data_IF_259677316510
#
_entry.id   IF_259677316510
#
_cell.length_a   1.000
_cell.length_b   1.000
_cell.length_c   1.000
_cell.angle_alpha   90.00
_cell.angle_beta   90.00
_cell.angle_gamma   90.00
#
_symmetry.space_group_name_H-M   'P 1'
#
loop_
_entity.id
_entity.type
_entity.pdbx_description
1 polymer ?
#
# COMPACT_ATOMS: atom_id res chain seq x y z
N UNK A 1 35.41 14.58 -10.77
CA UNK A 1 34.92 13.46 -9.39
C UNK A 1 35.35 13.70 -8.45
N UNK A 2 34.27 13.58 -7.39
CA UNK A 2 35.03 13.87 -6.14
C UNK A 2 35.31 12.22 -5.64
N UNK A 3 36.62 12.09 -5.06
CA UNK A 3 36.88 11.08 -4.97
C UNK A 3 36.15 10.95 -3.57
N UNK A 4 35.30 10.26 -2.75
CA UNK A 4 34.22 10.36 -1.71
C UNK A 4 34.64 8.84 -1.47
N UNK A 5 34.77 7.47 -2.08
CA UNK A 5 34.81 6.16 -2.11
C UNK A 5 36.19 5.46 -2.30
N UNK A 6 36.62 4.51 -2.20
CA UNK A 6 37.69 3.78 -2.73
C UNK A 6 37.15 2.87 -3.81
N UNK A 7 37.90 2.14 -4.42
CA UNK A 7 37.59 1.15 -5.26
C UNK A 7 37.33 0.38 -4.42
N UNK A 8 37.79 -0.31 -3.48
CA UNK A 8 37.89 -1.39 -2.30
C UNK A 8 36.25 -1.23 -1.90
N UNK A 9 36.42 0.10 -1.32
CA UNK A 9 34.61 0.44 -0.22
C UNK A 9 33.44 0.11 -1.56
N UNK A 10 33.74 0.83 -2.77
CA UNK A 10 32.80 0.20 -3.58
C UNK A 10 32.23 -0.95 -4.11
N UNK A 11 33.64 -2.13 -4.25
CA UNK A 11 33.14 -3.53 -4.25
C UNK A 11 32.53 -4.04 -3.11
N UNK A 12 32.73 -3.40 -1.91
CA UNK A 12 32.18 -3.89 -0.66
C UNK A 12 31.10 -3.45 -0.49
N UNK A 13 30.76 -2.79 -0.67
CA UNK A 13 29.03 -1.94 -0.66
C UNK A 13 28.48 -2.55 -1.95
N UNK A 14 28.43 -2.88 -2.48
CA UNK A 14 28.22 -3.70 -4.26
C UNK A 14 27.88 -5.10 -3.67
N UNK A 15 28.69 -5.87 -2.61
CA UNK A 15 28.49 -6.66 -1.80
C UNK A 15 27.20 -7.03 -0.56
N UNK A 16 27.35 -6.04 0.04
CA UNK A 16 26.34 -5.75 0.97
C UNK A 16 24.74 -5.58 0.52
N UNK A 17 24.83 -4.40 -0.60
CA UNK A 17 23.87 -4.26 -1.16
C UNK A 17 22.94 -5.55 -1.60
N UNK A 18 23.67 -6.83 -2.28
CA UNK A 18 23.18 -7.81 -2.66
C UNK A 18 22.57 -8.84 -1.60
N UNK A 19 23.62 -8.59 -0.67
CA UNK A 19 23.09 -9.04 0.48
C UNK A 19 21.56 -8.69 1.28
N UNK A 20 21.85 -7.29 1.56
CA UNK A 20 20.52 -6.03 1.72
C UNK A 20 19.39 -6.83 0.77
N UNK A 21 19.51 -7.39 -0.88
CA UNK A 21 18.52 -7.52 -1.35
C UNK A 21 18.14 -9.31 -1.35
N UNK A 22 18.66 -9.79 -0.95
CA UNK A 22 18.10 -11.31 -0.66
C UNK A 22 17.01 -11.33 -0.01
N UNK A 23 16.65 -10.98 1.00
CA UNK A 23 15.36 -11.34 1.72
C UNK A 23 14.02 -10.80 0.93
N UNK A 24 14.35 -9.40 0.54
CA UNK A 24 13.24 -9.28 -0.81
C UNK A 24 12.82 -10.03 -1.84
N UNK A 25 13.99 -10.43 -2.32
CA UNK A 25 14.26 -11.79 -3.51
C UNK A 25 13.07 -12.80 -3.33
N UNK A 26 13.60 -12.94 -2.07
CA UNK A 26 12.85 -14.47 -1.40
C UNK A 26 11.27 -14.11 -0.94
N UNK A 27 10.99 -12.66 -0.32
CA UNK A 27 9.83 -12.69 -0.59
C UNK A 27 9.15 -12.81 -1.83
N UNK A 28 9.54 -12.27 -2.52
CA UNK A 28 8.90 -12.24 -4.08
C UNK A 28 9.05 -13.04 -4.84
N UNK A 29 9.84 -14.28 -4.74
CA UNK A 29 9.47 -15.65 -5.07
C UNK A 29 8.66 -16.56 -4.29
N UNK A 30 8.24 -16.11 -3.10
CA UNK A 30 7.55 -16.62 -2.77
C UNK A 30 5.96 -16.42 -2.70
N UNK A 31 5.98 -15.29 -3.09
CA UNK A 31 5.12 -14.50 -3.64
C UNK A 31 4.39 -14.81 -5.10
N UNK A 32 5.45 -15.06 -6.11
CA UNK A 32 5.17 -15.58 -7.11
C UNK A 32 4.43 -16.59 -7.71
N UNK A 33 5.13 -17.77 -6.34
CA UNK A 33 4.66 -19.18 -5.88
C UNK A 33 3.34 -19.22 -5.48
N UNK A 34 3.25 -18.51 -5.21
CA UNK A 34 1.58 -18.59 -4.09
C UNK A 34 0.59 -17.93 -5.12
N UNK A 35 1.23 -17.02 -5.60
CA UNK A 35 0.22 -16.45 -7.22
C UNK A 35 -0.55 -17.54 -8.01
N UNK A 36 0.73 -18.15 -8.50
CA UNK A 36 0.61 -19.34 -9.44
C UNK A 36 0.34 -20.41 -8.29
N UNK A 37 0.38 -20.75 -7.67
CA UNK A 37 -0.72 -21.59 -6.47
C UNK A 37 -2.47 -21.20 -6.46
N UNK A 38 -2.60 -20.20 -6.41
CA UNK A 38 -4.18 -19.30 -6.76
C UNK A 38 -4.47 -19.57 -7.92
N UNK A 39 -3.44 -19.31 -9.28
CA UNK A 39 -4.14 -19.77 -10.53
C UNK A 39 -5.38 -20.46 -10.68
N UNK A 40 -5.65 -20.33 -11.89
CA UNK A 40 -7.23 -20.88 -12.33
C UNK A 40 -6.59 -22.66 -12.72
N UNK A 41 -5.28 -22.93 -13.01
CA UNK A 41 -4.94 -24.04 -13.16
C UNK A 41 -4.53 -25.38 -11.65
N UNK A 42 -4.95 -24.45 -10.75
CA UNK A 42 -4.73 -25.06 -9.69
C UNK A 42 -5.45 -24.98 -8.31
N UNK A 43 -5.93 -24.06 -7.50
CA UNK A 43 -6.85 -23.46 -6.25
C UNK A 43 -7.95 -22.68 -7.31
N UNK A 44 -7.87 -22.09 -8.42
CA UNK A 44 -8.68 -21.56 -9.04
C UNK A 44 -9.18 -20.21 -8.12
N UNK A 45 -8.46 -19.41 -7.13
CA UNK A 45 -9.07 -18.77 -5.97
C UNK A 45 -9.58 -17.71 -6.63
N UNK A 46 -9.40 -16.79 -8.04
CA UNK A 46 -10.41 -16.02 -8.57
C UNK A 46 -11.96 -16.01 -9.19
N UNK A 47 -11.87 -17.57 -9.39
CA UNK A 47 -13.59 -17.97 -9.72
C UNK A 47 -13.75 -18.14 -8.40
N UNK A 48 -13.75 -18.64 -7.50
CA UNK A 48 -13.84 -18.90 -5.83
C UNK A 48 -14.65 -17.89 -5.60
N UNK A 49 -13.30 -16.43 -5.51
CA UNK A 49 -13.73 -15.19 -4.76
C UNK A 49 -15.19 -14.63 -6.30
N UNK A 50 -14.81 -14.72 -7.25
CA UNK A 50 -15.68 -14.31 -8.38
C UNK A 50 -17.69 -15.17 -7.93
N UNK A 51 -17.21 -15.74 -8.00
CA UNK A 51 -18.75 -16.58 -7.32
C UNK A 51 -19.26 -15.94 -6.28
N UNK A 52 -18.23 -15.81 -5.02
CA UNK A 52 -18.95 -15.03 -3.85
C UNK A 52 -19.20 -13.59 -4.27
N UNK A 53 -18.86 -12.97 -4.84
CA UNK A 53 -18.70 -11.56 -5.34
C UNK A 53 -19.85 -11.34 -6.29
N UNK A 54 -20.71 -12.37 -7.26
CA UNK A 54 -21.23 -12.45 -7.77
C UNK A 54 -22.88 -12.60 -7.56
N UNK A 55 -22.74 -13.94 -6.08
CA UNK A 55 -23.82 -13.80 -5.69
C UNK A 55 -24.30 -12.56 -4.76
N UNK A 56 -23.63 -11.40 -4.58
CA UNK A 56 -23.98 -10.70 -3.60
C UNK A 56 -23.38 -9.16 -4.21
N UNK A 57 -24.14 -8.09 -4.92
CA UNK A 57 -24.09 -7.10 -5.34
C UNK A 57 -22.99 -6.21 -4.19
N UNK A 58 -23.29 -6.39 -3.17
CA UNK A 58 -22.81 -5.42 -2.06
C UNK A 58 -21.37 -5.82 -1.93
N UNK A 59 -20.99 -6.64 -2.20
CA UNK A 59 -19.64 -7.21 -1.69
C UNK A 59 -19.13 -6.71 -3.20
N UNK A 60 -19.63 -6.76 -4.27
CA UNK A 60 -18.51 -5.81 -5.39
C UNK A 60 -18.74 -4.65 -5.14
N UNK A 61 -19.32 -3.81 -4.56
CA UNK A 61 -18.80 -2.50 -4.29
C UNK A 61 -17.70 -2.28 -3.64
N UNK A 62 -17.77 -2.90 -2.32
CA UNK A 62 -17.10 -2.97 -1.69
C UNK A 62 -15.52 -3.26 -1.57
N UNK A 63 -15.51 -3.94 -2.40
CA UNK A 63 -14.11 -4.63 -3.03
C UNK A 63 -12.91 -3.43 -3.08
N UNK A 64 -12.97 -2.50 -3.64
CA UNK A 64 -11.99 -1.11 -3.85
C UNK A 64 -11.47 -1.24 -2.43
N UNK A 65 -12.47 -0.84 -1.24
CA UNK A 65 -12.11 -0.39 -0.01
C UNK A 65 -11.94 -1.50 0.55
N UNK A 66 -12.19 -2.73 0.45
CA UNK A 66 -11.59 -4.15 1.47
C UNK A 66 -10.39 -4.25 0.67
N UNK A 67 -10.18 -3.62 -0.25
CA UNK A 67 -8.38 -4.09 -0.81
C UNK A 67 -7.48 -3.08 -0.43
N UNK A 68 -7.90 -2.02 -0.05
CA UNK A 68 -7.34 -1.11 0.47
C UNK A 68 -6.68 -1.23 1.77
N UNK A 69 -8.12 -1.63 2.76
CA UNK A 69 -7.64 -1.89 4.14
C UNK A 69 -6.99 -3.38 4.65
N UNK A 70 -7.02 -4.12 3.79
CA UNK A 70 -6.59 -5.53 3.48
C UNK A 70 -4.73 -5.26 3.28
N UNK A 71 -5.03 -5.01 2.16
CA UNK A 71 -3.27 -4.36 1.74
C UNK A 71 -2.58 -3.43 2.82
N UNK A 72 -2.99 -2.53 3.11
CA UNK A 72 -2.65 -1.32 4.60
C UNK A 72 -2.61 -2.34 5.84
N UNK A 73 -2.99 -3.33 6.07
CA UNK A 73 -2.97 -4.67 7.19
C UNK A 73 -2.09 -4.97 6.82
N UNK A 74 -1.37 -5.94 5.72
CA UNK A 74 -0.64 -6.81 5.32
C UNK A 74 0.82 -6.14 4.79
N UNK A 75 0.64 -5.25 4.34
CA UNK A 75 1.90 -3.93 4.39
C UNK A 75 2.37 -3.59 5.13
N UNK A 76 2.00 -3.36 6.38
CA UNK A 76 2.09 -2.82 7.94
C UNK A 76 2.45 -4.34 8.65
N UNK A 77 2.13 -5.29 8.59
CA UNK A 77 2.74 -6.88 9.19
C UNK A 77 4.18 -6.89 8.42
N UNK A 78 4.08 -7.17 7.27
CA UNK A 78 5.40 -7.31 6.34
C UNK A 78 6.89 -6.12 6.21
N UNK A 79 6.19 -4.80 6.54
CA UNK A 79 6.98 -4.06 6.51
C UNK A 79 7.51 -3.53 5.31
N UNK A 80 6.86 -4.57 3.91
CA UNK A 80 7.31 -3.89 2.51
C UNK A 80 5.74 -4.02 1.42
N UNK A 81 5.69 -2.79 0.90
CA UNK A 81 5.02 -2.31 -0.03
C UNK A 81 5.17 -3.47 -1.59
N UNK A 82 6.14 -3.80 -2.02
CA UNK A 82 6.53 -4.44 -3.00
C UNK A 82 6.00 -6.17 -2.93
N UNK A 83 6.37 -6.72 -1.54
CA UNK A 83 5.77 -8.03 -1.20
C UNK A 83 3.99 -8.16 -1.23
N UNK A 84 3.57 -6.84 -0.50
CA UNK A 84 2.16 -6.74 -1.05
C UNK A 84 1.47 -6.32 -2.37
N UNK A 85 2.51 -5.48 -3.16
CA UNK A 85 1.64 -5.70 -4.50
C UNK A 85 2.07 -7.35 -5.34
N UNK A 86 3.09 -8.33 -4.66
CA UNK A 86 3.57 -9.26 -5.72
C UNK A 86 2.20 -10.60 -5.09
N UNK A 87 1.56 -10.21 -3.92
CA UNK A 87 0.67 -10.89 -3.41
C UNK A 87 -0.47 -10.34 -3.93
N UNK A 88 -1.09 -9.31 -3.75
CA UNK A 88 -2.55 -8.41 -3.46
C UNK A 88 -2.99 -8.87 -5.22
N UNK A 89 -2.29 -8.15 -5.90
CA UNK A 89 -2.22 -7.50 -7.40
C UNK A 89 -2.87 -8.67 -8.43
N UNK A 90 -1.88 -10.12 -8.23
CA UNK A 90 -2.74 -11.55 -8.47
C UNK A 90 -4.51 -11.88 -8.37
N UNK A 91 -4.45 -11.34 -6.70
CA UNK A 91 -5.68 -11.67 -6.46
C UNK A 91 -6.54 -10.67 -7.04
N UNK A 92 -6.25 -9.71 -6.98
CA UNK A 92 -7.64 -8.87 -7.64
C UNK A 92 -7.64 -8.84 -9.27
N UNK A 93 -6.65 -9.03 -9.88
CA UNK A 93 -6.82 -9.54 -11.33
C UNK A 93 -7.48 -11.18 -11.88
N UNK A 94 -7.63 -12.13 -10.83
CA UNK A 94 -8.25 -13.18 -10.70
C UNK A 94 -9.81 -12.80 -10.31
N UNK A 95 -10.25 -12.02 -9.51
CA UNK A 95 -11.26 -11.73 -8.78
C UNK A 95 -11.81 -10.53 -10.21
N UNK A 96 -11.63 -9.64 -10.50
CA UNK A 96 -11.75 -8.61 -10.91
C UNK A 96 -12.01 -9.04 -12.20
N UNK A 97 -13.62 -8.75 -13.13
CA UNK A 97 -12.75 -8.74 -14.46
C UNK A 97 -12.53 -8.41 -15.48
N UNK A 98 -11.62 -8.68 -16.27
CA UNK A 98 -10.59 -7.61 -17.35
C UNK A 98 -10.76 -6.83 -17.98
N UNK A 99 -12.56 -7.76 -18.60
CA UNK A 99 -12.81 -6.42 -19.70
C UNK A 99 -13.60 -5.53 -18.97
N UNK A 100 -13.43 -5.14 -17.38
CA UNK A 100 -13.87 -3.65 -17.11
C UNK A 100 -12.60 -3.11 -16.60
N UNK A 101 -11.99 -2.59 -17.52
CA UNK A 101 -10.88 -2.17 -17.22
C UNK A 101 -11.13 -0.73 -16.53
N UNK A 102 -12.05 -0.04 -16.07
CA UNK A 102 -12.18 1.06 -15.01
C UNK A 102 -12.08 0.36 -13.25
N UNK A 103 -12.99 -0.46 -13.15
CA UNK A 103 -13.44 -1.38 -12.30
C UNK A 103 -11.62 -1.64 -12.00
N UNK A 104 -11.03 -2.65 -12.48
CA UNK A 104 -9.56 -3.12 -12.41
C UNK A 104 -9.04 -2.51 -11.59
N UNK A 105 -8.55 -1.09 -12.76
CA UNK A 105 -7.73 -0.11 -12.71
C UNK A 105 -8.17 0.60 -10.89
N UNK A 106 -9.70 0.94 -10.63
CA UNK A 106 -9.78 1.31 -9.27
C UNK A 106 -9.35 -0.11 -8.04
N UNK A 107 -9.64 -1.03 -8.25
CA UNK A 107 -9.16 -2.26 -7.26
C UNK A 107 -7.43 -2.03 -7.43
N UNK A 108 -6.55 -2.14 -8.27
CA UNK A 108 -5.22 -2.70 -8.20
C UNK A 108 -4.83 -0.99 -7.84
N UNK A 109 -5.41 0.20 -8.29
CA UNK A 109 -4.64 1.16 -7.07
C UNK A 109 -5.12 1.62 -5.74
N UNK A 110 -6.22 0.75 -5.42
CA UNK A 110 -6.58 0.62 -3.97
C UNK A 110 -5.80 -0.31 -3.33
N UNK A 111 -5.09 -1.33 -4.20
CA UNK A 111 -4.24 -2.18 -3.25
C UNK A 111 -2.81 -1.44 -2.95
N UNK A 112 -2.26 -0.66 -4.04
CA UNK A 112 -0.97 -0.13 -4.24
C UNK A 112 -1.13 1.03 -3.33
N UNK A 113 -2.11 1.81 -3.20
CA UNK A 113 -2.42 2.91 -2.15
C UNK A 113 -2.40 2.29 -1.19
N UNK A 114 -3.05 1.26 -0.80
CA UNK A 114 -3.10 0.85 1.01
C UNK A 114 -2.00 -0.15 1.25
N UNK A 115 -1.00 -0.64 0.19
CA UNK A 115 -0.13 -1.40 0.70
C UNK A 115 1.07 -0.26 0.60
N UNK A 116 1.12 1.33 0.29
CA UNK A 116 2.27 2.25 0.62
C UNK A 116 2.34 2.65 1.79
N UNK A 117 0.37 2.92 2.12
CA UNK A 117 -0.18 3.40 3.39
C UNK A 117 0.55 2.40 4.53
N UNK A 118 0.23 1.04 4.34
CA UNK A 118 0.64 0.22 5.95
C UNK A 118 2.35 0.08 5.44
N UNK A 119 3.15 0.36 4.78
CA UNK A 119 4.80 0.28 4.78
C UNK A 119 4.96 1.74 5.43
N UNK A 120 4.07 2.97 5.09
CA UNK A 120 4.73 3.98 5.78
C UNK A 120 4.66 4.03 7.22
N UNK A 121 3.81 3.13 7.54
CA UNK A 121 3.84 3.46 9.35
C UNK A 121 3.71 1.98 9.70
N UNK A 122 4.66 1.34 9.21
CA UNK A 122 5.07 -0.10 9.52
C UNK A 122 7.12 0.13 10.45
N UNK A 123 6.74 -0.02 11.46
CA UNK A 123 8.47 0.00 12.21
C UNK A 123 9.02 -1.03 11.71
N UNK A 124 8.84 -2.12 11.27
CA UNK A 124 9.85 -2.96 10.85
C UNK A 124 9.84 -2.66 8.84
N UNK A 125 9.34 -1.53 8.38
CA UNK A 125 9.56 -1.50 7.15
C UNK A 125 11.08 -0.73 6.55
N UNK A 126 11.52 -1.14 5.71
CA UNK A 126 12.79 -0.41 5.35
C UNK A 126 12.70 0.76 4.80
N UNK A 127 11.83 1.52 4.08
CA UNK A 127 11.66 2.81 3.92
C UNK A 127 11.45 3.39 5.34
N UNK A 128 10.99 2.95 6.20
CA UNK A 128 10.47 3.96 7.65
C UNK A 128 12.54 4.30 8.54
N UNK A 129 12.56 2.60 8.44
CA UNK A 129 13.95 2.50 8.73
C UNK A 129 15.17 3.12 8.18
N UNK A 130 15.35 3.59 7.54
CA UNK A 130 15.57 4.55 5.98
C UNK A 130 15.76 6.01 6.24
N UNK A 131 14.56 5.94 6.22
CA UNK A 131 13.67 7.72 6.29
C UNK A 131 14.55 8.12 7.63
N UNK A 132 14.10 7.37 8.46
CA UNK A 132 14.94 7.88 10.51
C UNK A 132 16.47 8.07 10.18
N UNK A 133 16.84 7.09 9.64
CA UNK A 133 18.52 7.52 9.80
C UNK A 133 18.63 8.53 8.81
N UNK A 134 18.52 8.33 8.00
CA UNK A 134 19.02 9.89 7.06
C UNK A 134 18.19 10.99 7.91
N UNK A 135 17.20 11.11 8.54
CA UNK A 135 16.81 12.20 9.09
C UNK A 135 17.62 12.20 10.41
N UNK A 136 18.40 11.05 11.25
CA UNK A 136 19.25 11.58 12.50
C UNK A 136 18.28 11.45 13.48
N UNK A 137 16.87 10.77 13.09
CA UNK A 137 16.13 10.56 14.19
C UNK A 137 15.52 9.41 14.98
N UNK A 138 15.21 9.42 15.75
CA UNK A 138 14.58 7.86 16.57
C UNK A 138 13.91 7.42 15.90
N UNK A 139 14.16 6.19 15.10
CA UNK A 139 12.88 5.28 14.59
C UNK A 139 11.81 5.40 15.11
N UNK A 140 11.41 5.22 16.27
CA UNK A 140 10.47 4.52 16.96
C UNK A 140 9.46 5.57 17.00
N UNK A 141 9.92 7.06 17.15
CA UNK A 141 9.13 8.60 17.49
C UNK A 141 9.03 8.84 16.47
N UNK A 142 9.92 8.94 15.06
CA UNK A 142 9.04 8.45 14.00
C UNK A 142 8.19 8.13 13.31
N UNK A 143 7.95 6.61 13.73
CA UNK A 143 6.68 5.92 13.49
C UNK A 143 5.45 6.51 14.00
N UNK A 144 6.12 6.91 15.24
CA UNK A 144 4.60 6.63 16.32
C UNK A 144 3.97 8.29 16.04
N UNK A 145 4.85 9.52 15.57
CA UNK A 145 3.98 10.75 14.64
C UNK A 145 3.57 10.78 13.71
N UNK A 146 4.34 10.39 12.72
CA UNK A 146 3.90 9.46 11.45
C UNK A 146 2.66 8.80 11.08
N UNK A 147 2.31 7.77 12.47
CA UNK A 147 0.68 7.42 12.33
C UNK A 147 -0.80 8.07 12.57
N UNK A 148 -0.53 9.09 12.84
CA UNK A 148 -1.96 9.79 13.13
C UNK A 148 -2.31 10.44 11.42
N UNK A 149 -0.63 10.77 11.25
CA UNK A 149 -1.09 11.57 10.04
C UNK A 149 -1.46 10.73 9.00
N UNK A 150 -0.62 9.38 8.69
CA UNK A 150 -1.24 8.25 7.65
C UNK A 150 -2.48 8.12 7.65
N UNK A 151 -3.01 7.81 9.31
CA UNK A 151 -4.37 7.06 9.56
C UNK A 151 -5.50 8.20 8.95
N UNK A 152 -5.19 9.68 9.10
CA UNK A 152 -6.13 10.36 9.07
C UNK A 152 -6.38 10.32 7.59
N UNK A 153 -5.22 10.36 6.35
CA UNK A 153 -5.12 10.55 4.97
C UNK A 153 -5.79 9.17 4.59
N UNK A 154 -5.64 7.91 5.14
CA UNK A 154 -6.39 6.37 4.95
C UNK A 154 -7.70 6.40 5.27
N UNK A 155 -8.18 7.17 6.59
CA UNK A 155 -9.23 7.30 6.20
C UNK A 155 -10.43 8.42 5.44
N UNK A 156 -9.32 9.19 4.93
CA UNK A 156 -10.17 9.82 3.40
C UNK A 156 -10.22 8.85 1.99
N UNK A 157 -9.05 8.25 2.16
CA UNK A 157 -8.70 7.15 1.17
C UNK A 157 -9.61 6.10 1.12
N UNK A 158 -10.10 5.77 2.10
CA UNK A 158 -11.15 4.82 2.33
C UNK A 158 -12.69 4.99 1.71
N UNK A 159 -13.16 6.32 2.04
CA UNK A 159 -14.35 7.29 2.10
C UNK A 159 -14.12 7.18 0.37
N UNK A 160 -12.84 7.54 -0.07
CA UNK A 160 -13.38 7.87 -1.69
C UNK A 160 -13.18 6.51 -2.09
N UNK A 161 -12.57 5.38 -1.85
CA UNK A 161 -12.73 3.87 -2.56
C UNK A 161 -14.05 3.16 -1.97
N UNK A 162 -14.64 3.68 -1.43
CA UNK A 162 -16.24 3.00 -1.38
C UNK A 162 -16.79 4.10 -1.92
N UNK A 163 -16.76 5.59 -2.59
CA UNK A 163 -17.53 5.89 -3.64
C UNK A 163 -17.24 5.50 -5.02
N UNK A 164 -15.53 4.97 -5.19
CA UNK A 164 -15.97 4.64 -6.16
C UNK A 164 -16.01 2.94 -7.01
N UNK A 165 -16.29 2.57 -5.73
CA UNK A 165 -17.25 0.95 -5.51
C UNK A 165 -18.23 1.24 -6.03
N UNK A 166 -18.90 1.92 -5.21
CA UNK A 166 -20.85 2.42 -5.58
C UNK A 166 -20.83 2.88 -6.87
N UNK A 167 -20.28 3.97 -7.77
CA UNK A 167 -20.28 4.66 -9.25
C UNK A 167 -19.41 4.05 -10.30
N UNK A 168 -18.70 2.87 -9.70
CA UNK A 168 -17.63 2.42 -10.93
C UNK A 168 -16.42 3.43 -11.30
N UNK A 169 -16.26 4.46 -10.62
CA UNK A 169 -15.46 5.77 -11.40
C UNK A 169 -14.27 6.19 -10.53
N UNK A 170 -12.99 6.03 -11.00
CA UNK A 170 -11.95 5.92 -10.15
C UNK A 170 -11.45 8.04 -10.28
N UNK A 171 -12.26 8.45 -10.83
CA UNK A 171 -12.30 10.02 -10.99
C UNK A 171 -12.85 10.15 -10.11
N UNK A 172 -13.82 10.42 -9.40
CA UNK A 172 -14.93 10.73 -8.80
C UNK A 172 -14.58 10.02 -7.14
N UNK A 173 -13.50 8.74 -7.19
CA UNK A 173 -13.45 8.39 -6.34
C UNK A 173 -11.84 9.52 -5.65
N UNK A 174 -11.24 9.65 -6.35
CA UNK A 174 -9.72 10.91 -6.43
C UNK A 174 -10.63 12.01 -6.01
N UNK A 175 -11.60 12.37 -6.71
CA UNK A 175 -11.96 13.83 -5.88
C UNK A 175 -12.40 13.95 -4.72
N UNK A 176 -13.42 13.04 -4.55
CA UNK A 176 -13.93 12.91 -3.21
C UNK A 176 -13.05 12.63 -1.90
N UNK A 177 -11.79 12.00 -2.00
CA UNK A 177 -10.62 11.49 -1.07
C UNK A 177 -10.13 13.36 -1.31
N UNK A 178 -9.91 13.71 -2.00
CA UNK A 178 -8.92 14.43 -2.36
C UNK A 178 -9.75 16.16 -1.56
N UNK A 179 -10.77 16.12 -1.76
CA UNK A 179 -12.05 17.14 -1.10
C UNK A 179 -12.01 17.32 0.25
N UNK A 180 -12.25 15.26 0.67
CA UNK A 180 -12.20 15.30 2.45
C UNK A 180 -10.95 15.22 2.90
N UNK A 181 -9.99 15.08 2.13
CA UNK A 181 -8.90 15.44 2.91
C UNK A 181 -8.17 16.61 3.12
N UNK A 182 -8.75 17.33 2.19
CA UNK A 182 -8.70 19.62 2.21
C UNK A 182 -9.48 19.64 3.49
N UNK A 183 -10.79 19.11 3.52
CA UNK A 183 -12.03 19.68 4.71
C UNK A 183 -11.10 19.39 6.10
N UNK A 184 -10.63 18.34 5.78
CA UNK A 184 -10.16 17.44 7.37
C UNK A 184 -8.99 18.07 7.88
N UNK A 185 -8.08 18.57 6.68
CA UNK A 185 -6.20 19.30 7.10
C UNK A 185 -7.43 20.92 7.20
N UNK A 186 -8.05 21.42 7.08
CA UNK A 186 -8.76 22.80 7.35
C UNK A 186 -9.31 22.92 8.84
N UNK A 187 -10.23 21.75 9.24
CA UNK A 187 -10.55 21.27 10.39
C UNK A 187 -9.43 21.16 11.58
N UNK A 188 -8.69 20.23 11.40
CA UNK A 188 -7.28 20.18 11.91
C UNK A 188 -6.45 21.12 11.97
N UNK A 189 -6.08 22.11 11.11
CA UNK A 189 -5.18 23.63 10.92
C UNK A 189 -6.66 24.17 12.17
N UNK A 190 -7.66 24.59 12.29
CA UNK A 190 -8.46 25.37 12.85
C UNK A 190 -8.64 25.29 14.41
N UNK A 191 -8.60 23.91 14.76
CA UNK A 191 -8.65 23.18 15.72
C UNK A 191 -7.18 23.28 16.78
N UNK A 192 -5.90 23.12 15.87
CA UNK A 192 -4.67 22.46 16.27
C UNK A 192 -3.91 23.65 16.34
N UNK A 193 -4.11 24.64 15.23
CA UNK A 193 -3.17 25.11 14.76
C UNK A 193 -2.98 26.44 15.63
N UNK A 194 -2.99 26.46 16.72
CA UNK A 194 -2.62 27.19 18.24
C UNK A 194 -1.60 27.17 18.86
N UNK A 195 -0.84 26.08 18.10
CA UNK A 195 1.14 26.09 18.75
C UNK A 195 1.70 27.09 18.73
N UNK A 196 1.75 27.67 19.39
CA UNK A 196 2.86 29.09 19.79
C UNK A 196 3.95 28.12 20.00
N UNK A 197 4.86 28.72 18.56
CA UNK A 197 6.09 27.93 18.46
C UNK A 197 6.81 28.99 19.10
N UNK A 198 6.77 29.20 20.26
CA UNK A 198 7.93 29.55 21.29
C UNK A 198 9.22 28.79 21.39
#
# INVERSE_FOLDING_TARGET
LRRIITFSQFCESFVQGFKAMTPAIMILSLAWTLSGICSADYLALGNFVGNVVSGNAVIGVLLPALFFAVAIGLSFSTGTSWGTFGIMIPIVTAVINTNNVSLLALNVAAVLAGAVCGDHISPISDTTILASAGAQCNHINHVSTQIPYAMTVAGCCLAGYLVGGFTGNGWLALIVGLVLELIVLAVLIKKCGKVNLE
#
